data_IF_932685192468
#
_entry.id   IF_932685192468
#
_cell.length_a   1.000
_cell.length_b   1.000
_cell.length_c   1.000
_cell.angle_alpha   90.00
_cell.angle_beta   90.00
_cell.angle_gamma   90.00
#
_symmetry.space_group_name_H-M   'P 1'
#
loop_
_entity.id
_entity.type
_entity.pdbx_description
1 polymer ?
#
# COMPACT_ATOMS: atom_id res chain seq x y z
N UNK A 1 5.11 -19.21 -7.55
CA UNK A 1 4.56 -18.63 -5.76
C UNK A 1 3.22 -19.54 -5.94
N UNK A 2 2.46 -19.63 -6.42
CA UNK A 2 1.37 -20.18 -5.77
C UNK A 2 1.76 -21.89 -6.14
N UNK A 3 2.30 -22.38 -6.70
CA UNK A 3 2.55 -24.20 -6.69
C UNK A 3 3.53 -24.29 -5.44
N UNK A 4 4.41 -23.44 -5.26
CA UNK A 4 4.74 -23.60 -3.93
C UNK A 4 4.58 -23.52 -2.58
N UNK A 5 2.91 -22.83 -2.41
CA UNK A 5 2.54 -22.65 -1.30
C UNK A 5 1.77 -23.68 -0.97
N UNK A 6 1.52 -24.74 -1.62
CA UNK A 6 1.30 -26.22 -2.00
C UNK A 6 2.21 -27.46 -1.27
N UNK A 7 3.61 -26.90 -1.42
CA UNK A 7 4.97 -27.64 -1.36
C UNK A 7 5.09 -27.95 0.15
N UNK A 8 5.30 -28.86 0.75
CA UNK A 8 5.84 -29.06 2.50
C UNK A 8 7.53 -29.19 2.46
N UNK A 9 7.95 -28.54 3.40
CA UNK A 9 9.35 -28.86 4.46
C UNK A 9 9.82 -29.90 4.70
N UNK A 10 10.14 -30.64 4.31
CA UNK A 10 10.78 -32.42 4.72
C UNK A 10 12.53 -31.96 5.11
N UNK A 11 13.20 -32.33 6.25
CA UNK A 11 14.61 -32.75 6.17
C UNK A 11 15.22 -31.32 5.25
N UNK A 12 14.54 -30.36 5.46
CA UNK A 12 15.33 -29.01 4.75
C UNK A 12 14.85 -28.95 3.28
N UNK A 13 14.52 -29.87 2.94
CA UNK A 13 14.19 -29.80 1.29
C UNK A 13 12.84 -29.40 1.07
N UNK A 14 12.74 -28.59 0.25
CA UNK A 14 11.28 -28.01 -0.79
C UNK A 14 10.48 -29.67 -1.20
N UNK A 15 9.82 -30.28 -1.08
CA UNK A 15 9.11 -31.46 -1.21
C UNK A 15 7.92 -30.80 -2.31
N UNK A 16 7.30 -30.95 -3.66
CA UNK A 16 6.54 -31.25 -4.30
C UNK A 16 5.23 -31.77 -3.49
N UNK A 17 4.29 -31.44 -2.97
CA UNK A 17 3.37 -32.11 -2.33
C UNK A 17 2.08 -30.89 -2.79
N UNK A 18 0.82 -31.64 -3.16
CA UNK A 18 -0.39 -31.23 -3.15
C UNK A 18 -0.85 -31.16 -1.90
N UNK A 19 -1.16 -30.39 -1.35
CA UNK A 19 -1.59 -30.45 0.38
C UNK A 19 -2.32 -28.90 0.80
N UNK A 20 -3.18 -28.96 1.55
CA UNK A 20 -3.62 -27.34 2.58
C UNK A 20 -3.13 -27.16 3.44
N UNK A 21 -2.08 -27.99 3.86
CA UNK A 21 -1.99 -28.07 5.09
C UNK A 21 -1.23 -26.54 6.01
N UNK A 22 -0.41 -25.79 4.82
CA UNK A 22 0.42 -24.34 4.83
C UNK A 22 -0.78 -23.55 4.57
N UNK A 23 -1.78 -23.43 4.28
CA UNK A 23 -3.28 -22.51 4.32
C UNK A 23 -3.90 -22.80 5.67
N UNK A 24 -4.30 -24.06 5.82
CA UNK A 24 -5.36 -24.01 7.01
C UNK A 24 -4.52 -23.98 8.34
N UNK A 25 -3.16 -24.20 8.34
CA UNK A 25 -2.19 -23.17 9.30
C UNK A 25 -2.12 -21.94 9.36
N UNK A 26 -2.20 -21.09 8.05
CA UNK A 26 -2.53 -19.71 8.08
C UNK A 26 -3.33 -19.15 8.28
N UNK A 27 -4.28 -19.33 7.74
CA UNK A 27 -5.82 -18.72 7.74
C UNK A 27 -6.10 -19.37 8.96
N UNK A 28 -6.03 -20.21 9.87
CA UNK A 28 -6.03 -20.38 10.97
C UNK A 28 -5.77 -19.71 12.27
N UNK A 29 -4.54 -18.26 12.25
CA UNK A 29 -3.85 -18.06 13.45
C UNK A 29 -4.32 -16.32 13.11
N UNK A 30 -5.00 -16.54 14.41
CA UNK A 30 -5.64 -14.91 14.60
C UNK A 30 -4.26 -13.84 14.49
N UNK A 31 -3.30 -13.88 14.58
CA UNK A 31 -2.34 -12.86 14.63
C UNK A 31 -2.44 -12.61 12.82
N UNK A 32 -3.05 -13.64 12.18
CA UNK A 32 -3.01 -13.24 10.29
C UNK A 32 -4.23 -12.44 9.93
N UNK A 33 -5.26 -12.59 10.67
CA UNK A 33 -6.24 -11.73 10.78
C UNK A 33 -6.06 -10.92 11.55
N UNK A 34 -5.70 -10.55 12.76
CA UNK A 34 -5.57 -8.80 12.99
C UNK A 34 -4.06 -8.25 12.05
N UNK A 35 -3.82 -9.15 11.71
CA UNK A 35 -2.83 -7.91 10.67
C UNK A 35 -3.28 -7.54 9.35
N UNK A 36 -4.08 -8.47 9.03
CA UNK A 36 -5.27 -8.16 7.71
C UNK A 36 -5.83 -7.35 7.70
N UNK A 37 -6.79 -7.34 8.70
CA UNK A 37 -7.72 -6.40 9.13
C UNK A 37 -6.77 -4.99 9.34
N UNK A 38 -5.42 -4.86 10.22
CA UNK A 38 -5.63 -3.44 10.42
C UNK A 38 -4.79 -3.36 8.99
N UNK A 39 -4.58 -3.64 8.00
CA UNK A 39 -3.51 -3.31 6.94
C UNK A 39 -5.07 -2.46 6.05
N UNK A 40 -6.40 -3.33 5.91
CA UNK A 40 -7.25 -3.24 5.06
C UNK A 40 -7.70 -1.65 5.59
N UNK A 41 -7.89 -1.49 7.13
CA UNK A 41 -8.22 -0.55 7.93
C UNK A 41 -7.71 0.69 7.59
N UNK A 42 -6.05 0.41 7.96
CA UNK A 42 -5.24 1.65 7.36
C UNK A 42 -5.44 2.03 6.33
N UNK A 43 -5.63 1.14 4.98
CA UNK A 43 -5.88 1.61 3.38
C UNK A 43 -7.14 2.19 3.16
N UNK A 44 -8.43 1.72 4.05
CA UNK A 44 -9.44 2.25 3.56
C UNK A 44 -9.46 3.73 4.26
N UNK A 45 -8.95 3.77 5.51
CA UNK A 45 -8.59 5.76 5.78
C UNK A 45 -8.31 5.95 5.25
N UNK A 46 -6.92 5.60 4.81
CA UNK A 46 -6.03 6.40 4.15
C UNK A 46 -6.60 6.95 2.33
N UNK A 47 -7.74 5.95 1.89
CA UNK A 47 -8.03 6.12 0.75
C UNK A 47 -9.05 7.17 0.93
N UNK A 48 -9.89 7.34 2.18
CA UNK A 48 -11.14 8.37 2.19
C UNK A 48 -10.84 9.84 2.60
N UNK A 49 -9.41 9.57 3.29
CA UNK A 49 -8.79 10.64 3.76
C UNK A 49 -8.24 11.47 2.72
N UNK A 50 -7.45 11.20 1.76
CA UNK A 50 -6.71 11.08 0.82
C UNK A 50 -7.76 11.71 -0.29
N UNK A 51 -9.02 10.79 -0.34
CA UNK A 51 -10.31 11.21 -1.39
C UNK A 51 -11.05 12.71 -1.03
N UNK A 52 -11.08 12.80 0.02
CA UNK A 52 -11.54 14.12 0.43
C UNK A 52 -11.03 15.49 0.46
N UNK A 53 -9.42 14.97 0.10
CA UNK A 53 -8.69 16.16 0.07
C UNK A 53 -8.52 16.34 -1.42
N UNK A 54 -8.32 14.97 -2.45
CA UNK A 54 -7.74 15.33 -3.40
C UNK A 54 -8.81 15.27 -4.26
N UNK A 55 -9.88 15.19 -4.37
CA UNK A 55 -11.22 15.56 -5.23
C UNK A 55 -11.39 16.73 -5.22
N UNK A 56 -11.52 17.70 -4.05
CA UNK A 56 -12.10 19.07 -4.12
C UNK A 56 -10.71 19.59 -5.11
N UNK A 57 -9.23 19.10 -4.85
CA UNK A 57 -8.44 19.91 -5.35
C UNK A 57 -8.41 19.15 -7.22
N UNK A 58 -8.65 17.97 -7.33
CA UNK A 58 -8.84 17.30 -8.64
C UNK A 58 -9.96 18.18 -9.55
N UNK A 59 -11.32 18.51 -8.91
CA UNK A 59 -12.36 19.23 -9.20
C UNK A 59 -11.57 20.83 -9.94
N UNK A 60 -10.99 21.40 -8.87
CA UNK A 60 -10.65 22.92 -9.34
C UNK A 60 -9.34 23.01 -10.54
N UNK A 61 -9.03 22.07 -10.03
CA UNK A 61 -7.30 22.31 -11.48
C UNK A 61 -8.28 21.59 -12.40
N UNK A 62 -9.26 21.18 -12.71
CA UNK A 62 -10.10 20.70 -14.20
C UNK A 62 -10.84 21.49 -14.43
N UNK A 63 -11.54 22.41 -13.66
CA UNK A 63 -12.61 23.44 -14.07
C UNK A 63 -12.24 24.77 -14.02
N UNK A 64 -11.59 25.01 -12.93
CA UNK A 64 -11.67 26.21 -12.09
C UNK A 64 -10.07 26.77 -12.58
N UNK A 65 -9.22 26.70 -12.98
CA UNK A 65 -7.85 26.85 -12.51
C UNK A 65 -7.40 26.83 -14.42
N UNK A 66 -7.36 28.21 -14.51
CA UNK A 66 -6.56 28.74 -16.14
C UNK A 66 -4.78 27.42 -16.58
N UNK A 67 -5.23 27.59 -18.15
CA UNK A 67 -4.39 25.92 -18.50
C UNK A 67 -3.19 26.05 -17.78
N UNK A 68 -2.15 27.67 -17.80
CA UNK A 68 -0.94 27.46 -17.72
C UNK A 68 -0.64 27.29 -15.86
N UNK A 69 -1.79 27.57 -15.18
CA UNK A 69 -1.68 27.54 -13.62
C UNK A 69 -1.80 25.43 -13.71
N UNK A 70 -2.70 25.07 -14.39
CA UNK A 70 -3.12 23.82 -14.57
C UNK A 70 -1.28 22.69 -15.04
N UNK A 71 -1.37 23.23 -15.94
CA UNK A 71 0.48 22.52 -16.24
C UNK A 71 1.25 22.68 -15.04
N UNK A 72 1.37 23.75 -14.83
CA UNK A 72 2.28 23.92 -13.86
C UNK A 72 2.04 22.73 -12.17
N UNK A 73 0.80 23.21 -12.11
CA UNK A 73 0.18 22.28 -11.14
C UNK A 73 0.53 20.95 -11.13
N UNK A 74 0.05 20.37 -12.41
CA UNK A 74 0.14 18.80 -12.56
C UNK A 74 1.72 18.50 -12.36
N UNK A 75 2.56 19.32 -13.14
CA UNK A 75 3.88 19.01 -12.78
C UNK A 75 4.61 19.12 -11.24
N UNK A 76 4.55 19.98 -10.72
CA UNK A 76 4.39 19.88 -9.11
C UNK A 76 4.67 18.75 -8.53
N UNK A 77 2.93 18.03 -9.33
CA UNK A 77 2.16 16.77 -8.17
C UNK A 77 3.23 16.06 -8.88
N UNK A 78 3.43 15.23 -10.02
CA UNK A 78 4.77 14.13 -10.08
C UNK A 78 5.52 14.11 -9.65
N UNK A 79 6.57 15.54 -9.17
CA UNK A 79 7.96 15.57 -8.65
C UNK A 79 8.15 14.56 -7.60
N UNK A 80 7.36 14.76 -6.08
CA UNK A 80 7.09 13.72 -5.32
C UNK A 80 7.30 12.17 -5.93
N UNK A 81 6.77 11.59 -7.08
CA UNK A 81 6.34 10.29 -7.36
C UNK A 81 7.93 9.80 -7.41
N UNK A 82 9.21 10.47 -8.40
CA UNK A 82 10.33 10.15 -8.39
C UNK A 82 11.35 9.78 -7.11
N UNK A 83 10.77 10.35 -5.94
CA UNK A 83 11.11 9.80 -4.53
C UNK A 83 10.82 8.37 -4.16
N UNK A 84 11.90 7.73 -3.83
CA UNK A 84 12.34 6.64 -2.71
C UNK A 84 11.16 6.44 -1.65
N UNK A 85 10.38 5.45 -1.33
CA UNK A 85 9.60 5.12 -0.55
C UNK A 85 9.82 5.20 0.85
N UNK A 86 11.29 4.87 0.96
CA UNK A 86 12.06 4.92 2.30
C UNK A 86 12.35 6.04 2.53
N UNK A 87 12.76 6.83 1.55
CA UNK A 87 12.82 8.23 1.89
C UNK A 87 11.64 9.36 2.38
N UNK A 88 10.35 8.68 1.71
CA UNK A 88 9.27 9.71 1.88
C UNK A 88 8.67 9.19 3.92
N UNK A 89 8.91 7.72 4.20
CA UNK A 89 8.94 7.61 5.14
C UNK A 89 9.52 8.26 6.04
N UNK A 90 11.15 7.94 6.11
CA UNK A 90 11.32 8.14 6.89
C UNK A 90 11.78 9.85 7.21
N UNK A 91 11.87 10.60 6.24
CA UNK A 91 11.35 12.16 6.36
C UNK A 91 9.52 12.65 7.06
N UNK A 92 9.16 11.84 7.00
CA UNK A 92 7.72 12.07 7.97
C UNK A 92 7.82 11.43 9.47
N UNK A 93 8.65 10.41 9.58
CA UNK A 93 9.14 10.01 10.88
C UNK A 93 9.91 11.25 11.59
N UNK A 94 10.63 11.72 10.72
CA UNK A 94 11.61 13.03 11.79
C UNK A 94 10.40 14.31 11.94
N UNK A 95 9.78 14.05 10.72
CA UNK A 95 8.66 15.79 10.77
C UNK A 95 7.61 15.27 12.07
N UNK A 96 7.19 14.17 12.47
CA UNK A 96 6.06 13.86 13.27
C UNK A 96 6.63 13.33 14.55
N UNK A 97 8.01 12.82 14.87
CA UNK A 97 8.44 12.81 16.13
C UNK A 97 9.49 13.30 16.90
N UNK A 98 9.54 14.84 16.17
CA UNK A 98 10.46 15.69 17.10
C UNK A 98 9.16 16.64 17.19
#
# INVERSE_FOLDING_TARGET
MVAMSFFIVRNYRMQEDFVMKNWVKMLGRDYFWDSYFLTWGLAGIGTIVTMIVAFPAAYTLAFKVSETTRRWAIFLLIIPFFTSYLVRIFSWYVILAE
#
